data_IF_724775520829
#
_entry.id   IF_724775520829
#
_cell.length_a   1.000
_cell.length_b   1.000
_cell.length_c   1.000
_cell.angle_alpha   90.00
_cell.angle_beta   90.00
_cell.angle_gamma   90.00
#
_symmetry.space_group_name_H-M   'P 1'
#
loop_
_entity.id
_entity.type
_entity.pdbx_description
1 polymer ?
#
# COMPACT_ATOMS: atom_id res chain seq x y z
N UNK A 1 5.36 -7.40 -14.52
CA UNK A 1 4.57 -6.40 -13.93
C UNK A 1 5.15 -6.58 -12.22
N UNK A 2 6.32 -5.55 -12.10
CA UNK A 2 6.75 -5.56 -10.89
C UNK A 2 6.28 -4.10 -9.68
N UNK A 3 5.28 -4.40 -9.40
CA UNK A 3 4.52 -3.68 -8.75
C UNK A 3 3.60 -4.04 -7.41
N UNK A 4 3.95 -4.78 -6.65
CA UNK A 4 3.26 -5.49 -5.84
C UNK A 4 4.72 -5.44 -4.55
N UNK A 5 5.13 -4.36 -4.54
CA UNK A 5 6.01 -4.16 -3.47
C UNK A 5 5.29 -4.80 -2.01
N UNK A 6 6.37 -6.05 -1.48
CA UNK A 6 5.28 -6.81 -0.50
C UNK A 6 5.63 -5.87 0.78
N UNK A 7 4.58 -5.36 1.39
CA UNK A 7 4.20 -4.77 2.74
C UNK A 7 3.85 -6.24 3.33
N UNK A 8 5.44 -6.24 4.24
CA UNK A 8 5.42 -7.21 4.88
C UNK A 8 4.24 -6.54 6.55
N UNK A 9 3.37 -6.88 5.94
CA UNK A 9 1.98 -6.89 7.35
C UNK A 9 2.24 -7.44 8.20
N UNK A 10 3.27 -7.10 9.58
CA UNK A 10 3.15 -7.41 10.21
C UNK A 10 2.57 -6.83 11.81
N UNK A 11 1.23 -6.56 11.34
CA UNK A 11 0.22 -6.32 12.48
C UNK A 11 -0.21 -7.77 13.81
N UNK A 12 -0.51 -7.38 14.80
CA UNK A 12 -1.02 -7.75 16.16
C UNK A 12 -2.86 -7.65 15.83
N UNK A 13 -3.40 -8.71 14.81
CA UNK A 13 -4.67 -8.10 15.24
C UNK A 13 -5.57 -8.45 16.13
N UNK A 14 -6.28 -7.14 16.80
CA UNK A 14 -6.66 -7.50 17.77
C UNK A 14 -8.51 -6.94 17.55
N UNK A 15 -9.60 -8.09 17.74
CA UNK A 15 -10.62 -8.06 17.14
C UNK A 15 -11.93 -8.55 18.07
N UNK A 16 -12.54 -7.45 18.33
CA UNK A 16 -14.02 -7.55 19.72
C UNK A 16 -14.77 -8.06 17.91
N UNK A 17 -15.06 -9.30 18.46
CA UNK A 17 -16.78 -9.42 17.04
C UNK A 17 -17.71 -10.18 18.73
N UNK A 18 -18.99 -9.69 18.23
CA UNK A 18 -20.42 -10.20 19.00
C UNK A 18 -20.29 -11.27 18.47
N UNK A 19 -20.44 -12.43 19.28
CA UNK A 19 -21.08 -13.54 18.57
C UNK A 19 -22.22 -14.25 19.14
N UNK A 20 -23.38 -14.56 18.76
CA UNK A 20 -24.50 -15.17 19.05
C UNK A 20 -24.23 -16.71 18.99
N UNK A 21 -24.90 -17.29 19.56
CA UNK A 21 -25.00 -18.97 20.66
C UNK A 21 -25.72 -19.49 19.17
N UNK A 22 -26.24 -18.83 17.87
CA UNK A 22 -26.58 -19.09 16.50
C UNK A 22 -25.91 -19.01 15.97
N UNK A 23 -24.45 -18.36 15.71
CA UNK A 23 -23.57 -18.42 14.49
C UNK A 23 -22.52 -19.66 14.46
N UNK A 24 -22.56 -20.22 13.25
CA UNK A 24 -22.00 -21.12 12.92
C UNK A 24 -20.77 -21.01 12.05
N UNK A 25 -20.74 -19.66 11.60
CA UNK A 25 -19.94 -18.83 11.11
C UNK A 25 -19.60 -17.16 11.12
N UNK A 26 -18.22 -17.35 11.29
CA UNK A 26 -18.39 -16.09 11.30
C UNK A 26 -17.09 -15.22 10.51
N UNK A 27 -17.53 -14.53 10.01
CA UNK A 27 -16.80 -13.44 8.77
C UNK A 27 -15.51 -12.69 9.38
N UNK A 28 -14.88 -12.48 9.31
CA UNK A 28 -13.32 -11.78 9.73
C UNK A 28 -13.37 -10.68 8.24
N UNK A 29 -13.51 -10.61 7.48
CA UNK A 29 -13.32 -10.22 6.35
C UNK A 29 -13.41 -8.59 6.12
N UNK A 30 -14.33 -8.76 6.89
CA UNK A 30 -14.34 -6.77 6.52
C UNK A 30 -13.79 -6.09 7.59
N UNK A 31 -13.74 -6.51 9.02
CA UNK A 31 -12.59 -6.09 10.07
C UNK A 31 -11.03 -6.37 9.82
N UNK A 32 -11.04 -7.40 9.00
CA UNK A 32 -9.42 -7.37 8.67
C UNK A 32 -9.28 -6.20 7.51
N UNK A 33 -10.27 -6.16 7.01
CA UNK A 33 -9.83 -5.24 5.70
C UNK A 33 -9.85 -3.83 6.11
N UNK A 34 -10.43 -3.53 6.85
CA UNK A 34 -10.40 -1.93 7.68
C UNK A 34 -8.99 -1.66 8.06
N UNK A 35 -8.28 -2.98 9.60
CA UNK A 35 -7.54 -2.69 9.77
C UNK A 35 -6.13 -3.15 8.41
N UNK A 36 -6.32 -3.19 7.16
CA UNK A 36 -5.57 -3.68 6.74
C UNK A 36 -5.46 -2.30 6.08
N UNK A 37 -6.14 -1.80 5.55
CA UNK A 37 -6.82 -0.49 4.82
C UNK A 37 -6.15 0.64 5.49
N UNK A 38 -6.17 1.06 6.67
CA UNK A 38 -5.72 1.70 7.71
C UNK A 38 -4.13 1.22 7.87
N UNK A 39 -3.36 0.36 8.27
CA UNK A 39 -2.20 -0.07 7.96
C UNK A 39 -0.89 -0.15 6.33
N UNK A 40 -2.23 0.45 5.44
CA UNK A 40 -1.49 0.79 4.37
C UNK A 40 -0.76 1.79 4.15
N UNK A 41 0.37 1.60 3.84
CA UNK A 41 0.75 3.35 3.05
C UNK A 41 0.29 3.82 1.99
N UNK A 42 -0.13 4.99 2.03
CA UNK A 42 -0.93 5.99 1.24
C UNK A 42 -0.16 6.57 0.33
N UNK A 43 1.20 6.24 0.78
CA UNK A 43 2.40 6.81 -0.59
C UNK A 43 3.26 4.97 -0.54
N UNK A 44 3.50 5.16 -1.52
CA UNK A 44 4.56 4.15 -2.31
C UNK A 44 5.89 4.81 -2.39
N UNK A 45 6.69 4.98 -1.01
CA UNK A 45 7.88 5.31 -1.20
C UNK A 45 8.77 4.89 -2.06
N UNK A 46 9.46 5.93 -2.77
CA UNK A 46 10.29 5.42 -3.78
C UNK A 46 11.50 4.78 -2.90
N UNK A 47 12.59 3.87 -3.69
CA UNK A 47 13.66 3.99 -3.31
C UNK A 47 14.38 4.88 -2.82
N UNK A 48 15.44 5.07 -1.88
CA UNK A 48 16.16 6.46 -1.63
C UNK A 48 16.78 6.96 -2.92
N UNK A 49 17.32 5.93 -3.70
CA UNK A 49 18.07 5.86 -5.18
C UNK A 49 16.98 6.84 -6.04
N UNK A 50 15.79 6.74 -5.79
CA UNK A 50 15.08 6.84 -7.18
C UNK A 50 15.33 8.46 -7.38
N UNK A 51 15.03 8.36 -8.76
CA UNK A 51 15.47 10.53 -9.11
C UNK A 51 14.19 10.61 -9.43
N UNK A 52 13.22 9.39 -9.32
CA UNK A 52 11.14 10.38 -10.01
C UNK A 52 11.40 10.44 -11.47
N UNK A 53 10.16 10.97 -11.63
CA UNK A 53 9.86 11.54 -12.91
C UNK A 53 9.80 12.73 -13.02
N UNK A 54 9.87 13.14 -14.15
CA UNK A 54 10.27 15.04 -14.42
C UNK A 54 8.94 15.55 -14.80
N UNK A 55 8.33 16.26 -13.80
CA UNK A 55 7.20 17.40 -13.35
C UNK A 55 6.58 17.75 -14.98
N UNK A 56 7.49 17.79 -15.84
CA UNK A 56 6.94 18.89 -16.99
C UNK A 56 6.83 17.76 -17.98
N UNK A 57 7.70 16.85 -18.20
CA UNK A 57 6.81 15.60 -19.30
C UNK A 57 7.24 13.92 -18.75
N UNK A 58 6.87 13.56 -17.55
CA UNK A 58 6.42 12.28 -17.30
C UNK A 58 7.51 11.35 -17.30
N UNK A 59 9.10 12.07 -17.87
CA UNK A 59 9.93 10.80 -18.35
C UNK A 59 10.55 10.53 -16.99
N UNK A 60 10.95 9.17 -16.93
CA UNK A 60 11.95 8.56 -16.07
C UNK A 60 13.26 9.20 -16.04
N UNK A 61 13.55 10.29 -15.15
CA UNK A 61 14.78 10.65 -14.63
C UNK A 61 15.86 9.61 -14.40
N UNK A 62 15.54 8.42 -13.91
CA UNK A 62 16.26 6.92 -13.73
C UNK A 62 16.79 6.21 -14.87
N UNK A 63 16.01 6.78 -16.09
CA UNK A 63 16.43 5.80 -17.16
C UNK A 63 17.08 7.11 -17.86
N UNK A 64 16.65 7.95 -18.07
CA UNK A 64 17.11 8.92 -18.65
C UNK A 64 17.39 10.67 -18.07
N UNK A 65 17.98 11.19 -18.85
CA UNK A 65 17.79 12.89 -18.82
C UNK A 65 16.93 13.65 -19.41
N UNK A 66 15.91 14.48 -18.64
CA UNK A 66 15.11 15.25 -19.20
C UNK A 66 15.62 16.66 -19.41
N UNK A 67 15.13 16.85 -20.94
CA UNK A 67 15.70 18.49 -21.85
C UNK A 67 14.71 19.28 -21.59
N UNK A 68 13.72 19.37 -20.56
CA UNK A 68 12.81 19.93 -20.14
C UNK A 68 13.53 21.32 -19.67
N UNK A 69 13.60 22.36 -20.37
CA UNK A 69 13.02 23.87 -19.92
C UNK A 69 12.35 24.12 -18.73
N UNK A 70 13.02 24.68 -17.73
CA UNK A 70 12.22 24.88 -16.58
C UNK A 70 11.51 26.26 -17.12
#
# INVERSE_FOLDING_TARGET
>A
MPGIFFLPLKKNFNLDYQVASTDYCLDLAPRLREEVILEYPLKKLCSSSCKGFCAGCGKDLSQQACICRK
#
